data_IF_520900094447
#
_entry.id   IF_520900094447
#
_cell.length_a   1.000
_cell.length_b   1.000
_cell.length_c   1.000
_cell.angle_alpha   90.00
_cell.angle_beta   90.00
_cell.angle_gamma   90.00
#
_symmetry.space_group_name_H-M   'P 1'
#
loop_
_entity.id
_entity.type
_entity.pdbx_description
1 polymer ?
#
# COMPACT_ATOMS: atom_id res chain seq x y z
N UNK A 1 1.94 26.07 6.47
CA UNK A 1 3.03 25.82 7.76
C UNK A 1 3.94 24.62 7.85
N UNK A 2 5.49 25.10 7.95
CA UNK A 2 6.23 23.57 8.21
C UNK A 2 6.92 23.51 9.41
N UNK A 3 6.08 22.71 10.48
CA UNK A 3 7.16 22.87 11.92
C UNK A 3 8.05 21.73 11.80
N UNK A 4 9.63 22.10 12.63
CA UNK A 4 10.51 21.19 12.38
C UNK A 4 10.70 20.46 13.13
N UNK A 5 10.92 19.29 12.88
CA UNK A 5 10.87 18.35 14.12
C UNK A 5 12.56 17.72 14.00
N UNK A 6 13.15 17.11 15.48
CA UNK A 6 14.25 16.36 15.17
C UNK A 6 14.08 15.80 14.25
N UNK A 7 15.29 15.12 13.64
CA UNK A 7 15.47 13.92 12.52
C UNK A 7 15.40 12.59 13.54
N UNK A 8 15.36 12.08 13.44
CA UNK A 8 15.12 10.53 13.97
C UNK A 8 15.63 9.14 12.67
N UNK A 9 15.88 8.15 13.11
CA UNK A 9 16.04 6.59 13.10
C UNK A 9 15.27 5.55 13.49
N UNK A 10 14.62 4.73 12.73
CA UNK A 10 14.07 3.76 13.21
C UNK A 10 12.60 4.49 14.06
N UNK A 11 12.42 3.08 14.63
CA UNK A 11 11.03 2.83 15.28
C UNK A 11 11.56 4.02 17.24
N UNK A 12 11.58 4.14 17.45
CA UNK A 12 12.74 4.25 18.70
C UNK A 12 12.29 5.55 19.33
N UNK A 13 12.98 6.08 20.55
CA UNK A 13 12.85 6.94 21.72
C UNK A 13 12.96 8.21 20.49
N UNK A 14 13.68 8.23 19.64
CA UNK A 14 13.73 9.42 18.24
C UNK A 14 12.54 9.91 17.70
N UNK A 15 11.74 9.23 17.11
CA UNK A 15 10.44 8.86 17.02
C UNK A 15 9.27 9.48 17.77
N UNK A 16 9.65 9.15 19.02
CA UNK A 16 8.63 9.56 20.24
C UNK A 16 8.92 10.92 20.30
N UNK A 17 10.22 11.44 20.48
CA UNK A 17 10.32 13.37 20.56
C UNK A 17 9.91 13.62 19.06
N UNK A 18 9.82 13.42 18.25
CA UNK A 18 10.07 13.83 16.69
C UNK A 18 8.16 14.13 16.64
N UNK A 19 7.42 13.03 17.11
CA UNK A 19 6.20 13.31 17.61
C UNK A 19 5.54 14.61 18.47
N UNK A 20 6.22 14.31 19.65
CA UNK A 20 6.20 15.13 20.98
C UNK A 20 6.53 16.83 20.31
N UNK A 21 7.54 16.72 19.79
CA UNK A 21 8.07 18.34 19.01
C UNK A 21 7.18 18.61 18.17
N UNK A 22 6.53 17.40 17.33
CA UNK A 22 5.68 18.46 16.22
C UNK A 22 4.09 18.94 16.72
N UNK A 23 3.32 17.87 17.49
CA UNK A 23 2.65 18.11 18.47
C UNK A 23 2.32 19.46 19.53
N UNK A 24 4.02 20.03 19.68
CA UNK A 24 4.11 20.94 20.79
C UNK A 24 3.91 22.08 19.37
N UNK A 25 4.69 21.97 18.42
CA UNK A 25 4.58 22.77 17.29
C UNK A 25 3.50 23.58 16.58
N UNK A 26 2.72 22.48 16.59
CA UNK A 26 1.31 22.50 16.22
C UNK A 26 0.68 23.63 17.13
N UNK A 27 0.91 23.23 18.49
CA UNK A 27 -0.01 23.94 19.60
C UNK A 27 0.78 25.53 19.79
N UNK A 28 1.92 25.30 19.83
CA UNK A 28 2.92 27.43 19.45
C UNK A 28 2.26 28.08 18.72
N UNK A 29 1.78 27.33 17.50
CA UNK A 29 1.92 28.44 16.36
C UNK A 29 0.31 28.31 15.75
N UNK A 30 -0.07 27.47 16.47
CA UNK A 30 -1.55 27.44 16.58
C UNK A 30 -2.87 28.50 15.88
N UNK A 31 -2.20 29.71 17.23
CA UNK A 31 -2.80 31.38 16.26
C UNK A 31 -2.19 32.05 15.04
N UNK A 32 -1.47 31.30 14.35
CA UNK A 32 -0.77 31.91 13.09
C UNK A 32 -1.12 31.38 12.56
N UNK A 33 -1.86 29.57 12.23
CA UNK A 33 -2.20 29.02 11.68
C UNK A 33 -3.33 29.27 11.14
N UNK A 34 -4.12 29.47 12.22
CA UNK A 34 -5.56 29.88 12.28
C UNK A 34 -5.52 31.73 11.59
N UNK A 35 -4.82 32.29 12.19
CA UNK A 35 -4.92 33.94 10.94
C UNK A 35 -5.11 33.77 9.65
N UNK A 36 -4.93 32.28 8.86
CA UNK A 36 -4.45 31.70 7.57
C UNK A 36 -6.61 32.33 7.26
N UNK A 37 -7.08 31.54 7.48
CA UNK A 37 -8.41 31.48 7.32
C UNK A 37 -9.34 30.63 9.00
N UNK A 38 -10.68 30.82 8.55
CA UNK A 38 -11.60 30.17 8.77
C UNK A 38 -11.69 28.77 8.30
N UNK A 39 -11.74 28.23 9.11
CA UNK A 39 -11.87 26.19 8.57
C UNK A 39 -13.08 26.38 8.86
N UNK A 40 -13.90 25.15 7.66
CA UNK A 40 -15.14 24.75 7.78
C UNK A 40 -14.94 23.35 8.40
N UNK A 41 -13.60 22.59 7.99
CA UNK A 41 -13.39 21.07 8.50
C UNK A 41 -11.94 21.16 8.93
N UNK A 42 -11.60 20.73 10.07
CA UNK A 42 -10.18 20.04 10.58
C UNK A 42 -9.63 19.04 10.46
N UNK A 43 -8.81 18.42 9.82
CA UNK A 43 -8.53 17.12 9.23
C UNK A 43 -7.51 16.30 9.91
N UNK A 44 -7.62 15.33 11.19
CA UNK A 44 -6.48 14.62 11.77
C UNK A 44 -5.76 13.82 11.00
N UNK A 45 -5.02 14.00 10.28
CA UNK A 45 -4.15 12.59 9.23
C UNK A 45 -2.68 12.31 9.66
N UNK A 46 -2.41 11.95 11.17
CA UNK A 46 -1.01 11.66 10.95
C UNK A 46 -1.35 9.90 11.47
N UNK A 47 0.10 9.24 11.38
CA UNK A 47 -0.03 8.08 11.52
C UNK A 47 -0.19 7.68 12.95
N UNK A 48 -0.85 8.42 13.45
CA UNK A 48 -0.64 8.13 15.35
C UNK A 48 -1.25 9.38 15.72
N UNK A 49 -2.37 8.74 16.60
CA UNK A 49 -3.92 9.98 17.21
C UNK A 49 -3.57 10.61 17.99
N UNK A 50 -2.34 11.37 18.09
CA UNK A 50 -2.42 12.27 18.93
C UNK A 50 -2.66 13.91 18.08
N UNK A 51 -2.78 13.67 17.20
CA UNK A 51 -2.69 15.24 16.70
C UNK A 51 -4.36 15.50 16.38
N UNK A 52 -5.03 14.87 17.04
CA UNK A 52 -6.70 14.90 17.60
C UNK A 52 -6.81 16.14 18.51
N UNK A 53 -6.14 16.35 19.44
CA UNK A 53 -5.61 17.15 20.42
C UNK A 53 -5.83 18.60 19.97
N UNK A 54 -4.70 19.20 19.56
CA UNK A 54 -4.33 20.44 18.26
C UNK A 54 -5.70 20.61 17.38
N UNK A 55 -6.12 19.37 16.87
CA UNK A 55 -7.57 19.45 15.23
C UNK A 55 -8.88 19.81 16.54
N UNK A 56 -8.76 19.39 17.94
CA UNK A 56 -9.96 19.67 18.19
C UNK A 56 -10.31 20.84 18.80
N UNK A 57 -8.68 21.75 19.36
CA UNK A 57 -8.73 23.30 19.55
C UNK A 57 -9.22 24.29 18.96
N UNK A 58 -8.62 23.90 17.46
CA UNK A 58 -8.84 24.21 16.41
C UNK A 58 -10.31 24.45 16.05
N UNK A 59 -10.89 23.21 15.62
CA UNK A 59 -12.52 23.10 15.41
C UNK A 59 -13.65 23.31 16.84
N UNK A 60 -13.02 23.77 17.66
CA UNK A 60 -13.92 23.94 19.10
C UNK A 60 -13.93 25.91 18.32
N UNK A 61 -12.66 26.60 18.24
CA UNK A 61 -12.36 28.09 17.74
C UNK A 61 -13.31 27.99 17.02
N UNK A 62 -13.34 27.89 16.16
CA UNK A 62 -14.34 28.14 14.78
C UNK A 62 -15.33 27.21 14.57
N UNK A 63 -15.91 26.55 15.03
CA UNK A 63 -16.75 25.88 15.06
C UNK A 63 -16.86 24.56 13.60
N UNK A 64 -15.28 24.36 13.92
CA UNK A 64 -15.35 23.11 11.94
C UNK A 64 -15.91 22.03 12.61
N UNK A 65 -15.86 21.36 11.81
CA UNK A 65 -16.20 19.85 11.54
C UNK A 65 -14.83 19.02 11.78
N UNK A 66 -14.87 17.99 12.46
CA UNK A 66 -13.18 17.30 12.79
C UNK A 66 -13.40 15.85 11.83
N UNK A 67 -12.55 15.59 10.91
CA UNK A 67 -12.62 14.67 10.36
C UNK A 67 -11.07 13.76 10.78
N UNK A 68 -10.93 12.24 11.50
CA UNK A 68 -9.85 11.71 11.59
C UNK A 68 -9.51 10.43 10.51
N UNK A 69 -8.67 11.08 10.05
CA UNK A 69 -8.20 10.29 8.32
C UNK A 69 -6.91 9.28 9.18
N UNK A 70 -7.26 7.77 8.88
CA UNK A 70 -6.56 6.93 9.50
C UNK A 70 -5.57 6.04 8.16
N UNK A 71 -4.47 5.91 8.27
CA UNK A 71 -3.46 5.47 7.67
C UNK A 71 -3.11 4.24 8.17
N UNK A 72 -2.90 4.20 8.66
CA UNK A 72 -2.49 3.00 9.65
C UNK A 72 -2.95 2.75 11.28
N UNK A 73 -3.34 1.67 11.14
CA UNK A 73 -3.77 1.44 12.99
C UNK A 73 -2.92 1.61 14.21
N UNK A 74 -3.18 2.44 14.59
CA UNK A 74 -2.15 2.69 16.06
C UNK A 74 -3.02 3.25 17.27
N UNK A 75 -2.79 2.46 18.31
CA UNK A 75 -1.57 1.57 18.61
C UNK A 75 -1.52 0.26 18.40
N UNK A 76 -2.25 -0.24 17.16
CA UNK A 76 -2.59 -2.36 17.03
C UNK A 76 -1.49 -2.07 16.14
N UNK A 77 -0.74 -1.58 15.27
CA UNK A 77 0.74 -2.10 14.53
C UNK A 77 1.76 -2.02 15.50
N UNK A 78 1.96 -1.08 16.27
CA UNK A 78 3.25 -0.89 16.95
C UNK A 78 3.21 -2.37 17.77
N UNK A 79 1.98 -2.79 18.09
CA UNK A 79 1.69 -4.02 19.20
C UNK A 79 1.73 -4.92 18.44
N UNK A 80 0.78 -5.43 17.62
CA UNK A 80 0.88 -6.55 16.72
C UNK A 80 2.36 -6.84 15.37
N UNK A 81 2.30 -5.98 14.93
CA UNK A 81 3.79 -5.92 14.18
C UNK A 81 4.80 -5.62 14.87
N UNK A 82 5.34 -4.77 15.89
CA UNK A 82 6.02 -4.53 16.84
C UNK A 82 6.49 -5.01 17.76
N UNK A 83 5.51 -6.20 18.49
CA UNK A 83 5.54 -6.96 19.94
C UNK A 83 4.92 -5.66 21.05
N UNK A 84 5.34 -4.70 20.96
CA UNK A 84 4.87 -4.13 22.43
C UNK A 84 3.23 -4.46 22.95
N UNK A 85 3.92 -4.22 24.25
CA UNK A 85 3.25 -4.82 25.23
C UNK A 85 1.66 -3.56 25.52
N UNK A 86 0.59 -4.08 25.90
CA UNK A 86 -0.61 -3.25 25.43
C UNK A 86 -0.29 -2.00 26.77
N UNK A 87 0.06 -2.59 28.14
CA UNK A 87 0.85 -2.01 29.12
C UNK A 87 1.82 -1.03 29.08
N UNK A 88 2.30 -1.02 27.79
CA UNK A 88 3.79 0.43 27.91
C UNK A 88 3.39 1.60 27.55
N UNK A 89 4.01 2.41 28.57
CA UNK A 89 3.21 3.76 28.71
C UNK A 89 2.77 4.79 27.28
N UNK A 90 3.51 4.10 26.26
CA UNK A 90 3.76 5.01 25.01
C UNK A 90 2.43 4.23 24.19
N UNK A 91 1.91 2.92 24.28
CA UNK A 91 0.92 2.31 23.80
C UNK A 91 -0.35 2.91 24.70
N UNK A 92 -0.19 3.13 26.16
CA UNK A 92 -1.36 3.54 26.45
C UNK A 92 -1.80 5.13 26.11
N UNK A 93 -0.84 6.04 25.93
CA UNK A 93 -0.94 7.06 25.55
C UNK A 93 -1.87 7.15 24.15
N UNK A 94 -1.06 6.18 23.10
CA UNK A 94 -1.83 6.08 21.89
C UNK A 94 -3.21 5.64 22.02
N UNK A 95 -3.45 4.89 22.72
CA UNK A 95 -4.73 3.90 22.75
C UNK A 95 -6.18 5.30 23.20
N UNK A 96 -5.45 6.27 24.37
CA UNK A 96 -6.27 7.01 24.81
C UNK A 96 -6.51 8.40 23.34
N UNK A 97 -5.62 8.66 22.39
CA UNK A 97 -5.60 9.32 21.74
C UNK A 97 -6.59 8.83 20.60
N UNK A 98 -6.66 7.76 20.27
CA UNK A 98 -6.97 6.35 19.28
C UNK A 98 -8.87 7.04 19.49
N UNK A 99 -8.99 6.68 20.87
CA UNK A 99 -10.26 6.34 21.66
C UNK A 99 -11.05 7.84 21.44
N UNK A 100 -10.04 9.22 21.71
CA UNK A 100 -10.47 10.27 21.64
C UNK A 100 -10.95 10.66 20.23
N UNK A 101 -9.85 10.40 19.07
CA UNK A 101 -11.06 10.51 17.62
C UNK A 101 -11.79 9.76 17.51
N UNK A 102 -12.20 8.77 18.11
CA UNK A 102 -13.35 7.58 17.40
C UNK A 102 -14.46 8.69 18.50
N UNK A 103 -14.25 9.10 19.29
CA UNK A 103 -15.54 9.56 19.74
C UNK A 103 -15.49 11.12 19.76
N UNK A 104 -14.23 11.86 19.02
CA UNK A 104 -14.65 13.69 18.67
C UNK A 104 -15.01 13.74 17.76
N UNK A 105 -14.38 12.90 16.50
CA UNK A 105 -14.54 12.85 15.18
C UNK A 105 -15.97 13.19 14.77
N UNK A 106 -16.20 14.05 13.96
CA UNK A 106 -17.90 13.95 13.01
C UNK A 106 -17.42 13.16 12.09
N UNK A 107 -16.43 12.93 11.39
CA UNK A 107 -16.33 11.52 10.50
C UNK A 107 -14.91 10.66 10.71
N UNK A 108 -14.98 9.05 10.38
CA UNK A 108 -13.59 8.56 10.57
C UNK A 108 -13.42 8.49 9.01
N UNK A 109 -12.49 8.13 8.41
CA UNK A 109 -11.76 8.07 6.82
C UNK A 109 -10.96 7.11 6.78
N UNK A 110 -11.04 5.70 6.49
CA UNK A 110 -10.03 4.81 6.50
C UNK A 110 -9.80 4.48 5.21
N UNK A 111 -8.48 4.22 4.94
CA UNK A 111 -7.86 3.38 4.16
C UNK A 111 -8.01 1.45 4.06
N UNK A 112 -8.86 1.65 5.49
CA UNK A 112 -8.20 -0.30 5.82
C UNK A 112 -10.26 -0.51 5.98
N UNK A 113 -10.51 -1.40 4.68
CA UNK A 113 -12.32 -1.76 4.51
C UNK A 113 -12.64 -2.25 5.48
N UNK A 114 -11.88 -2.93 6.25
CA UNK A 114 -12.67 -3.83 7.68
C UNK A 114 -12.23 -3.21 8.67
N UNK A 115 -12.53 -1.70 9.24
CA UNK A 115 -11.32 -1.70 10.47
C UNK A 115 -12.91 -0.85 11.31
N UNK A 116 -14.10 -0.62 10.46
CA UNK A 116 -14.98 -0.13 11.20
C UNK A 116 -15.41 -0.94 12.24
N UNK A 117 -15.69 -1.94 12.79
CA UNK A 117 -16.20 -2.65 14.09
C UNK A 117 -14.64 -2.65 15.01
N UNK A 118 -13.34 -2.32 15.00
CA UNK A 118 -12.34 -1.63 15.78
C UNK A 118 -12.53 -0.02 15.83
N UNK A 119 -13.19 0.61 15.68
CA UNK A 119 -13.19 1.95 15.60
C UNK A 119 -14.65 2.16 16.52
N UNK A 120 -15.39 1.23 16.35
CA UNK A 120 -17.00 1.17 17.13
C UNK A 120 -16.63 1.14 18.60
N UNK A 121 -15.73 -0.46 18.65
CA UNK A 121 -15.20 -0.76 19.90
C UNK A 121 -14.50 0.52 20.68
N UNK A 122 -13.65 1.52 19.98
CA UNK A 122 -13.14 2.39 20.30
C UNK A 122 -13.80 3.49 20.69
N UNK A 123 -15.10 3.37 20.48
CA UNK A 123 -16.00 4.61 21.04
C UNK A 123 -16.68 5.20 19.86
N UNK A 124 -16.51 5.28 18.23
CA UNK A 124 -17.21 5.94 17.48
C UNK A 124 -18.75 5.60 17.19
N UNK A 125 -19.40 6.30 17.00
CA UNK A 125 -20.78 6.04 16.19
C UNK A 125 -20.26 5.19 14.82
N UNK A 126 -21.64 3.97 14.51
CA UNK A 126 -21.70 3.54 13.45
C UNK A 126 -21.42 4.05 12.12
N UNK A 127 -22.24 4.93 11.99
CA UNK A 127 -22.64 6.14 10.77
C UNK A 127 -21.30 6.92 10.35
N UNK A 128 -20.29 7.10 11.47
CA UNK A 128 -19.03 8.07 11.22
C UNK A 128 -17.76 7.52 10.42
N UNK A 129 -18.16 5.70 10.06
CA UNK A 129 -17.19 5.16 9.14
C UNK A 129 -17.71 5.41 7.73
N UNK A 130 -16.17 5.52 7.13
CA UNK A 130 -16.10 6.25 5.71
C UNK A 130 -14.72 5.03 5.41
N UNK A 131 -15.10 4.65 4.01
CA UNK A 131 -13.86 3.76 3.47
C UNK A 131 -13.27 4.54 2.56
N UNK A 132 -12.23 5.13 2.47
CA UNK A 132 -11.27 5.94 1.11
C UNK A 132 -10.15 5.19 1.28
N UNK A 133 -9.82 4.42 0.10
CA UNK A 133 -8.77 3.85 -0.12
C UNK A 133 -7.46 4.86 -0.51
N UNK A 134 -6.35 4.14 -1.34
CA UNK A 134 -5.18 4.89 -1.86
C UNK A 134 -5.33 4.88 -3.12
N UNK A 135 -4.83 5.66 -3.94
CA UNK A 135 -5.51 5.75 -5.00
C UNK A 135 -4.08 6.00 -6.22
N UNK A 136 -4.37 6.55 -7.34
CA UNK A 136 -3.32 6.85 -8.72
C UNK A 136 -3.89 7.63 -9.36
N UNK A 137 -3.18 8.31 -9.76
CA UNK A 137 -3.03 9.38 -10.72
C UNK A 137 -3.35 9.24 -12.53
N UNK A 138 -4.23 8.44 -12.44
CA UNK A 138 -4.35 8.16 -14.13
C UNK A 138 -3.82 8.65 -15.24
N UNK A 139 -3.73 10.04 -15.34
CA UNK A 139 -2.90 10.44 -16.48
C UNK A 139 -1.33 10.63 -16.52
N UNK A 140 -0.89 9.70 -15.24
CA UNK A 140 0.61 9.41 -15.62
C UNK A 140 1.06 8.21 -16.14
N UNK A 141 -0.24 7.83 -16.55
CA UNK A 141 -0.48 6.38 -17.05
C UNK A 141 -1.03 6.20 -18.80
N UNK A 142 -1.12 7.20 -18.90
CA UNK A 142 -1.81 8.04 -20.40
C UNK A 142 -0.35 8.70 -21.23
N UNK A 143 0.52 8.82 -20.38
CA UNK A 143 2.20 9.33 -21.08
C UNK A 143 2.34 8.22 -22.12
N UNK A 144 2.66 8.80 -22.56
CA UNK A 144 3.32 8.39 -24.52
C UNK A 144 4.41 7.39 -23.84
N UNK A 145 4.92 6.31 -24.41
CA UNK A 145 5.89 5.56 -23.92
C UNK A 145 7.07 5.99 -24.24
N UNK A 146 8.51 5.98 -23.36
CA UNK A 146 9.62 6.37 -24.02
C UNK A 146 9.83 5.68 -25.03
N UNK A 147 10.84 6.41 -26.18
CA UNK A 147 11.15 5.82 -27.17
C UNK A 147 12.06 4.28 -27.42
N UNK A 148 12.99 4.79 -26.00
CA UNK A 148 13.73 3.74 -25.36
C UNK A 148 13.19 2.76 -24.25
N UNK A 149 12.25 2.30 -23.74
CA UNK A 149 11.85 1.57 -22.67
C UNK A 149 13.05 0.92 -21.98
N UNK A 150 13.08 0.78 -20.66
CA UNK A 150 13.73 0.59 -19.51
C UNK A 150 13.48 -1.11 -19.88
N UNK A 151 14.99 -1.52 -20.02
CA UNK A 151 15.25 -3.14 -20.15
C UNK A 151 15.17 -3.48 -21.52
N UNK A 152 14.25 -3.17 -22.42
CA UNK A 152 13.93 -3.26 -23.84
C UNK A 152 14.27 -4.53 -24.31
N UNK A 153 15.43 -4.10 -25.00
CA UNK A 153 16.29 -4.87 -25.76
C UNK A 153 16.28 -6.91 -24.56
N UNK A 154 16.65 -6.64 -23.81
CA UNK A 154 16.47 -7.67 -22.96
C UNK A 154 15.48 -8.68 -23.03
N UNK A 155 14.43 -7.51 -22.53
CA UNK A 155 12.58 -8.01 -22.37
C UNK A 155 12.54 -8.72 -23.70
N UNK A 156 12.47 -7.78 -24.66
CA UNK A 156 11.84 -8.13 -26.20
C UNK A 156 13.16 -9.94 -26.49
N UNK A 157 13.76 -10.22 -25.89
CA UNK A 157 14.81 -11.13 -26.26
C UNK A 157 14.20 -12.12 -25.34
N UNK A 158 14.00 -12.05 -23.95
CA UNK A 158 13.33 -13.24 -23.76
C UNK A 158 11.82 -13.76 -24.15
N UNK A 159 10.90 -12.18 -24.69
CA UNK A 159 9.81 -12.71 -25.30
C UNK A 159 9.76 -13.38 -26.64
N UNK A 160 11.10 -13.27 -27.63
CA UNK A 160 11.02 -13.63 -28.85
C UNK A 160 11.83 -15.39 -28.82
N UNK A 161 12.08 -15.65 -27.25
CA UNK A 161 13.05 -16.87 -26.75
C UNK A 161 11.50 -17.77 -26.20
N UNK A 162 10.40 -17.22 -25.98
CA UNK A 162 8.97 -17.76 -25.70
C UNK A 162 9.24 -17.78 -24.23
N UNK A 163 9.67 -17.47 -23.42
CA UNK A 163 9.85 -16.81 -21.73
C UNK A 163 8.36 -16.02 -21.63
N UNK A 164 7.53 -16.22 -20.62
CA UNK A 164 6.60 -15.73 -20.23
C UNK A 164 7.28 -14.90 -18.81
N UNK A 165 6.79 -13.54 -18.58
CA UNK A 165 7.66 -12.95 -17.86
C UNK A 165 6.51 -12.81 -16.66
N UNK A 166 7.09 -12.71 -15.54
CA UNK A 166 6.43 -12.08 -13.92
C UNK A 166 7.35 -11.23 -13.55
N UNK A 167 6.72 -10.16 -13.52
CA UNK A 167 7.65 -9.16 -12.13
C UNK A 167 6.97 -8.77 -10.76
N UNK A 168 7.79 -8.71 -9.81
CA UNK A 168 7.24 -7.96 -8.65
C UNK A 168 8.77 -6.82 -8.90
N UNK A 169 7.56 -5.46 -8.42
CA UNK A 169 8.57 -4.24 -8.51
C UNK A 169 8.48 -3.49 -7.22
N UNK A 170 9.25 -2.82 -6.55
CA UNK A 170 9.25 -1.86 -5.15
C UNK A 170 10.26 -3.24 -4.39
N UNK A 171 10.25 -2.29 -3.03
CA UNK A 171 11.50 -2.49 -2.25
C UNK A 171 11.28 -3.83 -1.73
N UNK A 172 12.56 -4.42 -1.79
CA UNK A 172 12.94 -5.64 -1.49
C UNK A 172 13.25 -6.02 0.39
N UNK A 173 12.40 -5.64 0.97
CA UNK A 173 11.97 -5.52 2.12
C UNK A 173 11.53 -6.75 3.12
N UNK A 174 11.62 -7.47 4.21
CA UNK A 174 11.28 -8.63 4.35
C UNK A 174 9.67 -8.83 4.56
N UNK A 175 8.65 -7.82 4.73
CA UNK A 175 7.56 -8.10 4.76
C UNK A 175 6.86 -8.06 3.69
N UNK A 176 7.64 -8.16 2.60
CA UNK A 176 7.23 -8.06 1.16
C UNK A 176 7.74 -10.49 0.83
N UNK A 177 7.42 -10.55 1.33
CA UNK A 177 7.73 -12.24 1.27
C UNK A 177 8.64 -12.94 0.23
N UNK A 178 9.54 -12.14 -0.02
CA UNK A 178 10.07 -12.10 -1.39
C UNK A 178 10.99 -13.58 -1.54
N UNK A 179 11.18 -14.20 -0.30
CA UNK A 179 11.69 -15.63 -0.45
C UNK A 179 10.92 -16.71 -1.09
N UNK A 180 9.42 -16.22 -0.83
CA UNK A 180 8.56 -17.65 -1.43
C UNK A 180 8.77 -17.59 -3.20
N UNK A 181 8.79 -16.39 -3.36
CA UNK A 181 9.01 -16.06 -4.99
C UNK A 181 10.10 -16.07 -5.26
N UNK A 182 10.92 -16.82 -5.00
CA UNK A 182 12.42 -17.19 -5.54
C UNK A 182 11.88 -18.58 -5.36
N UNK A 183 11.71 -19.12 -4.19
CA UNK A 183 11.56 -20.28 -4.54
C UNK A 183 10.95 -20.90 -5.59
N UNK A 184 9.43 -20.45 -5.55
CA UNK A 184 9.04 -20.65 -6.44
C UNK A 184 9.79 -20.87 -7.97
N UNK A 185 10.72 -19.77 -8.49
CA UNK A 185 11.73 -19.82 -9.54
C UNK A 185 11.88 -21.28 -9.45
N UNK A 186 12.46 -21.93 -8.40
CA UNK A 186 13.26 -23.49 -8.30
C UNK A 186 12.22 -24.23 -8.92
N UNK A 187 11.07 -24.35 -8.61
CA UNK A 187 9.71 -25.20 -9.25
C UNK A 187 9.52 -25.08 -10.01
N UNK A 188 10.02 -23.89 -10.91
CA UNK A 188 9.55 -23.40 -12.28
C UNK A 188 11.25 -24.08 -13.32
N UNK A 189 11.82 -24.83 -13.10
CA UNK A 189 13.06 -25.20 -13.62
C UNK A 189 12.21 -26.26 -14.99
N UNK A 190 13.03 -26.02 -16.32
CA UNK A 190 12.43 -26.22 -17.30
C UNK A 190 11.10 -25.24 -17.52
N UNK A 191 10.49 -25.07 -16.98
CA UNK A 191 9.36 -24.43 -17.72
C UNK A 191 9.74 -23.41 -18.45
N UNK A 192 9.35 -22.38 -19.30
CA UNK A 192 10.00 -21.00 -19.70
C UNK A 192 9.03 -19.93 -19.38
N UNK A 193 9.39 -19.65 -17.94
CA UNK A 193 9.03 -18.78 -16.75
C UNK A 193 9.94 -17.40 -16.30
N UNK A 194 9.81 -16.69 -16.38
CA UNK A 194 10.75 -15.73 -15.74
C UNK A 194 10.01 -15.07 -14.66
N UNK A 195 10.79 -14.71 -13.60
CA UNK A 195 10.38 -14.49 -12.25
C UNK A 195 11.29 -13.07 -12.22
N UNK A 196 10.88 -11.86 -12.48
CA UNK A 196 12.19 -10.83 -12.53
C UNK A 196 11.75 -10.10 -11.24
N UNK A 197 12.84 -9.31 -10.07
CA UNK A 197 12.77 -8.86 -9.33
C UNK A 197 13.48 -7.25 -9.33
N UNK A 198 12.45 -6.37 -9.39
CA UNK A 198 13.19 -5.03 -9.71
C UNK A 198 12.92 -4.14 -8.06
N UNK A 199 14.27 -3.30 -7.87
CA UNK A 199 13.80 -2.42 -6.77
C UNK A 199 15.39 -2.33 -5.97
N UNK A 200 15.23 -1.77 -5.18
CA UNK A 200 16.09 -1.51 -4.21
C UNK A 200 15.62 -2.05 -2.90
N UNK A 201 16.60 -2.76 -1.61
CA UNK A 201 15.96 -2.92 -0.15
C UNK A 201 17.50 -3.74 0.44
N UNK A 202 17.11 -3.99 1.57
CA UNK A 202 18.06 -4.60 2.24
C UNK A 202 18.25 -6.19 2.33
N UNK A 203 16.98 -6.16 1.96
CA UNK A 203 17.32 -8.35 1.05
C UNK A 203 17.30 -8.24 0.05
N UNK A 204 17.95 -7.51 -0.92
CA UNK A 204 18.36 -7.53 -2.51
C UNK A 204 19.31 -8.53 -2.69
N UNK A 205 20.69 -8.47 -2.12
CA UNK A 205 21.51 -9.36 -1.93
C UNK A 205 21.89 -10.52 -1.63
N UNK A 206 21.02 -10.69 -0.65
CA UNK A 206 20.48 -11.60 -0.09
C UNK A 206 19.55 -12.51 -0.97
N UNK A 207 18.62 -12.37 -1.80
CA UNK A 207 17.87 -12.38 -2.53
C UNK A 207 18.46 -12.64 -3.63
N UNK A 208 19.65 -11.71 -4.41
CA UNK A 208 20.21 -12.18 -5.45
C UNK A 208 21.26 -13.59 -5.21
N UNK A 209 21.60 -14.06 -4.06
CA UNK A 209 22.69 -14.86 -3.63
C UNK A 209 21.89 -16.12 -3.90
N UNK A 210 20.89 -15.98 -3.23
CA UNK A 210 19.61 -17.16 -3.02
C UNK A 210 18.65 -17.75 -4.89
N UNK A 211 18.60 -16.87 -5.55
CA UNK A 211 18.54 -16.94 -6.73
C UNK A 211 19.17 -17.35 -7.71
N UNK A 212 20.73 -17.26 -7.07
CA UNK A 212 21.54 -17.66 -8.15
C UNK A 212 22.06 -19.23 -7.99
N UNK A 213 21.51 -19.49 -6.71
CA UNK A 213 21.77 -20.78 -6.33
C UNK A 213 20.59 -22.16 -6.42
N UNK A 214 19.88 -21.94 -6.27
CA UNK A 214 18.78 -22.49 -6.42
C UNK A 214 17.45 -22.26 -7.64
N UNK A 215 17.62 -21.33 -8.27
CA UNK A 215 17.13 -20.53 -9.93
C UNK A 215 17.41 -20.04 -10.63
N UNK A 216 18.62 -20.20 -10.80
CA UNK A 216 19.56 -18.91 -11.95
C UNK A 216 18.92 -19.29 -13.22
N UNK A 217 18.54 -19.90 -13.75
CA UNK A 217 17.63 -20.00 -15.26
C UNK A 217 15.91 -19.01 -14.91
N UNK A 218 15.30 -18.91 -13.98
CA UNK A 218 13.69 -19.01 -13.78
C UNK A 218 13.85 -17.56 -12.85
N UNK A 219 15.25 -16.98 -11.91
CA UNK A 219 15.04 -15.76 -11.09
C UNK A 219 15.75 -14.98 -11.49
N UNK A 220 15.63 -13.28 -11.70
CA UNK A 220 16.49 -13.06 -11.70
C UNK A 220 16.42 -11.44 -11.35
N UNK A 221 17.25 -10.64 -10.82
CA UNK A 221 16.95 -9.46 -9.81
C UNK A 221 17.61 -8.23 -11.04
N UNK A 222 16.76 -7.67 -11.50
CA UNK A 222 17.38 -6.57 -12.16
C UNK A 222 17.51 -5.17 -11.21
N UNK A 223 18.72 -3.95 -11.76
CA UNK A 223 18.78 -3.00 -10.98
C UNK A 223 17.50 -1.85 -10.73
N UNK A 224 17.44 -1.58 -9.86
CA UNK A 224 15.89 -0.46 -9.59
C UNK A 224 15.82 0.42 -11.01
N UNK A 225 14.44 0.82 -10.97
CA UNK A 225 14.64 1.92 -12.02
C UNK A 225 13.68 2.96 -11.07
N UNK A 226 13.12 3.95 -12.05
CA UNK A 226 12.89 5.30 -11.17
C UNK A 226 11.64 5.46 -11.54
N UNK A 227 10.54 6.20 -10.52
CA UNK A 227 9.02 6.10 -10.35
C UNK A 227 8.88 6.07 -11.41
N UNK A 228 8.91 7.05 -12.83
CA UNK A 228 8.39 7.47 -13.64
C UNK A 228 8.54 6.19 -14.81
N UNK A 229 9.37 5.56 -14.75
CA UNK A 229 9.61 4.18 -15.30
C UNK A 229 9.19 2.91 -14.85
N UNK A 230 8.37 3.05 -13.72
CA UNK A 230 7.46 1.94 -13.49
C UNK A 230 6.57 1.59 -14.48
N UNK A 231 5.39 2.31 -15.07
CA UNK A 231 4.90 1.75 -16.04
C UNK A 231 4.82 1.61 -17.37
N UNK A 232 6.27 1.84 -17.73
CA UNK A 232 6.64 1.47 -19.75
C UNK A 232 7.38 0.04 -18.74
N UNK A 233 7.65 -0.58 -17.27
CA UNK A 233 8.33 -1.62 -17.37
C UNK A 233 7.49 -2.52 -17.09
N UNK A 234 6.04 -1.99 -16.52
CA UNK A 234 5.23 -3.36 -16.14
C UNK A 234 4.32 -3.82 -17.35
N UNK A 235 4.10 -2.38 -18.32
CA UNK A 235 3.71 -3.10 -19.67
C UNK A 235 4.02 -3.81 -20.55
N UNK A 236 5.58 -3.90 -20.24
CA UNK A 236 6.19 -5.38 -21.11
C UNK A 236 6.33 -6.68 -20.32
N UNK A 237 5.53 -6.71 -18.95
CA UNK A 237 5.35 -8.13 -18.26
C UNK A 237 4.26 -8.84 -19.11
N UNK A 238 3.86 -10.11 -18.73
CA UNK A 238 2.62 -10.85 -19.26
C UNK A 238 1.88 -10.48 -17.64
N UNK A 239 2.69 -10.84 -16.40
CA UNK A 239 2.06 -10.74 -15.33
C UNK A 239 2.62 -10.28 -14.18
N UNK A 240 2.17 -9.40 -13.47
CA UNK A 240 2.70 -9.15 -12.27
C UNK A 240 2.14 -9.98 -10.79
N UNK A 241 3.46 -10.02 -10.02
CA UNK A 241 3.15 -10.80 -8.11
C UNK A 241 3.70 -9.14 -7.51
N UNK A 242 2.47 -9.35 -6.29
CA UNK A 242 2.13 -8.92 -4.83
C UNK A 242 2.18 -9.94 -3.94
N UNK A 243 3.21 -10.20 -2.84
CA UNK A 243 3.05 -10.78 -1.93
C UNK A 243 3.22 -10.01 -0.48
N UNK A 244 2.79 -10.64 0.70
CA UNK A 244 3.25 -10.25 1.95
C UNK A 244 3.59 -11.03 2.79
N UNK A 245 4.07 -10.67 3.87
CA UNK A 245 4.29 -11.57 5.06
C UNK A 245 2.71 -11.81 5.94
N UNK A 246 2.74 -13.15 6.33
CA UNK A 246 1.22 -13.21 7.22
C UNK A 246 1.24 -12.36 8.16
N UNK A 247 0.17 -11.98 8.50
CA UNK A 247 0.46 -10.87 9.19
C UNK A 247 -1.13 -10.62 10.12
N UNK A 248 -1.60 -11.06 11.57
CA UNK A 248 -3.13 -10.88 11.69
C UNK A 248 -3.65 -9.51 11.56
N UNK A 249 -2.78 -7.89 11.49
CA UNK A 249 -3.55 -7.02 11.07
C UNK A 249 -3.99 -6.74 9.84
N UNK A 250 -4.19 -7.84 8.69
CA UNK A 250 -4.26 -7.59 7.63
C UNK A 250 -5.48 -7.78 7.56
N UNK A 251 -6.28 -8.31 8.77
CA UNK A 251 -7.52 -8.60 8.90
C UNK A 251 -8.30 -7.43 8.61
N UNK A 252 -7.92 -6.19 9.00
CA UNK A 252 -8.46 -5.04 8.69
C UNK A 252 -8.43 -4.48 7.06
N UNK A 253 -7.79 -5.49 6.46
CA UNK A 253 -7.59 -4.68 5.04
C UNK A 253 -6.26 -4.28 4.92
N UNK A 254 -6.12 -4.73 3.30
CA UNK A 254 -4.82 -3.69 2.51
C UNK A 254 -4.86 -2.85 1.72
N UNK A 255 -4.11 -1.80 1.92
CA UNK A 255 -4.62 -0.79 0.63
C UNK A 255 -2.46 -0.78 -0.28
N UNK A 256 -2.00 -1.63 -0.42
CA UNK A 256 -0.72 -1.44 -1.08
C UNK A 256 -0.84 -0.56 -2.38
N UNK A 257 -0.07 0.27 -2.50
CA UNK A 257 0.28 1.22 -3.62
C UNK A 257 0.65 0.79 -4.99
N UNK A 258 1.62 -0.53 -4.88
CA UNK A 258 1.98 -1.08 -6.05
C UNK A 258 1.17 -2.10 -6.54
N UNK A 259 -0.29 -2.49 -5.98
CA UNK A 259 -1.22 -3.27 -6.50
C UNK A 259 -2.01 -2.40 -7.56
N UNK A 260 -2.43 -0.73 -7.18
CA UNK A 260 -2.57 0.38 -7.85
C UNK A 260 -1.87 0.58 -9.56
N UNK A 261 -0.71 0.22 -9.20
CA UNK A 261 0.39 0.36 -10.17
C UNK A 261 -0.19 -1.01 -11.37
N UNK A 262 0.07 -2.17 -10.64
CA UNK A 262 -0.27 -3.43 -11.18
C UNK A 262 -1.50 -3.50 -12.40
N UNK A 263 -2.69 -3.04 -11.23
CA UNK A 263 -3.88 -3.14 -11.61
C UNK A 263 -3.97 -1.98 -13.20
N UNK A 264 -3.53 -1.15 -12.39
CA UNK A 264 -3.22 -0.04 -13.83
C UNK A 264 -2.73 -0.13 -15.31
N UNK A 265 -1.86 -1.36 -14.55
CA UNK A 265 -0.99 -1.80 -16.29
C UNK A 265 -1.42 -2.03 -16.82
N UNK A 266 -3.06 -2.92 -16.51
CA UNK A 266 -3.52 -3.95 -16.98
C UNK A 266 -2.76 -5.32 -17.38
N UNK A 267 -2.49 -5.62 -16.19
CA UNK A 267 -1.87 -7.04 -16.32
C UNK A 267 -2.03 -7.55 -15.36
N UNK A 268 -2.69 -9.29 -15.58
CA UNK A 268 -2.97 -9.91 -14.86
C UNK A 268 -2.23 -9.99 -13.21
N UNK A 269 -2.41 -9.91 -12.03
CA UNK A 269 -1.80 -10.49 -10.91
C UNK A 269 -1.90 -11.43 -10.20
N UNK A 270 -0.33 -12.18 -9.55
CA UNK A 270 -0.65 -12.82 -8.94
C UNK A 270 -0.79 -12.30 -7.54
N UNK A 271 -1.67 -12.38 -6.55
CA UNK A 271 -1.64 -11.79 -5.08
C UNK A 271 -1.73 -12.74 -4.04
N UNK A 272 -0.26 -12.86 -3.05
CA UNK A 272 -0.22 -13.80 -2.26
C UNK A 272 -0.36 -13.26 -0.98
N UNK A 273 -0.91 -12.53 -0.65
CA UNK A 273 -1.74 -12.04 0.60
C UNK A 273 -3.31 -12.32 1.07
N UNK A 274 -2.58 -12.41 2.43
CA UNK A 274 -4.05 -12.94 3.17
C UNK A 274 -4.78 -11.78 3.94
N UNK A 275 -5.75 -11.30 3.76
CA UNK A 275 -5.98 -10.04 4.03
C UNK A 275 -8.10 -9.69 4.03
N UNK A 276 -8.15 -8.83 4.70
CA UNK A 276 -9.47 -8.96 4.83
C UNK A 276 -10.49 -8.00 3.51
N UNK A 277 -9.76 -7.68 2.90
CA UNK A 277 -10.04 -7.54 1.34
C UNK A 277 -9.04 -7.96 0.23
N UNK A 278 -9.89 -8.19 -1.10
CA UNK A 278 -9.21 -8.92 -1.89
C UNK A 278 -9.32 -8.11 -3.28
N UNK A 279 -9.13 -7.43 -3.49
CA UNK A 279 -9.15 -6.10 -5.18
C UNK A 279 -9.36 -7.04 -6.13
N UNK A 280 -7.81 -8.10 -6.37
CA UNK A 280 -7.57 -9.06 -7.26
C UNK A 280 -8.82 -9.96 -7.75
N UNK A 281 -9.48 -10.58 -6.64
CA UNK A 281 -10.76 -11.27 -6.65
C UNK A 281 -11.88 -10.96 -6.90
N UNK A 282 -12.10 -9.46 -6.44
CA UNK A 282 -13.43 -8.62 -6.81
C UNK A 282 -13.01 -7.84 -8.51
N UNK A 283 -11.92 -7.27 -9.02
CA UNK A 283 -11.82 -7.20 -10.31
C UNK A 283 -11.65 -8.11 -11.17
N UNK A 284 -11.65 -9.70 -10.46
CA UNK A 284 -11.37 -10.81 -11.40
C UNK A 284 -10.20 -10.73 -12.36
N UNK A 285 -8.79 -9.65 -11.70
CA UNK A 285 -7.94 -9.73 -12.61
C UNK A 285 -6.92 -10.65 -12.00
N UNK A 286 -6.95 -11.31 -11.49
CA UNK A 286 -5.76 -12.19 -11.18
C UNK A 286 -5.89 -13.66 -10.84
N UNK A 287 -5.32 -13.96 -10.06
CA UNK A 287 -4.93 -15.22 -8.66
C UNK A 287 -4.83 -15.11 -7.59
N UNK A 288 -5.52 -15.16 -6.62
CA UNK A 288 -5.50 -14.96 -5.64
C UNK A 288 -4.86 -16.38 -4.80
N UNK A 289 -3.81 -16.34 -4.14
CA UNK A 289 -3.24 -17.44 -3.42
C UNK A 289 -2.92 -17.16 -1.99
N UNK A 290 -2.40 -18.41 -1.64
CA UNK A 290 -2.09 -18.38 -0.18
C UNK A 290 -0.88 -17.36 0.35
N UNK A 291 -0.26 -16.34 1.03
CA UNK A 291 1.21 -15.87 1.16
C UNK A 291 1.92 -16.34 1.48
N UNK A 292 3.44 -16.36 1.07
CA UNK A 292 4.46 -17.33 1.66
C UNK A 292 4.87 -18.98 1.17
N UNK A 293 3.56 -18.78 0.20
CA UNK A 293 3.78 -20.51 -0.77
C UNK A 293 4.09 -20.38 -2.02
N UNK A 294 5.43 -21.19 -1.84
CA UNK A 294 6.47 -21.17 -3.12
C UNK A 294 5.64 -21.85 -4.14
N UNK A 295 4.89 -22.88 -3.94
CA UNK A 295 4.34 -24.04 -4.77
C UNK A 295 3.16 -23.39 -5.31
N UNK A 296 2.05 -22.59 -4.10
CA UNK A 296 0.93 -22.03 -4.98
C UNK A 296 1.52 -20.78 -6.29
N UNK A 297 2.28 -19.84 -5.59
CA UNK A 297 2.94 -18.99 -6.47
C UNK A 297 3.57 -19.89 -7.82
N UNK A 298 4.00 -20.87 -7.83
CA UNK A 298 4.17 -21.91 -9.22
C UNK A 298 3.70 -22.25 -9.99
N UNK A 299 2.49 -22.92 -9.48
CA UNK A 299 1.36 -23.31 -9.86
C UNK A 299 0.17 -22.01 -10.51
N UNK A 300 0.17 -20.99 -10.14
CA UNK A 300 -0.37 -19.98 -10.39
C UNK A 300 0.39 -19.25 -11.62
N UNK A 301 1.43 -19.24 -11.96
CA UNK A 301 2.11 -18.71 -13.21
C UNK A 301 2.54 -19.65 -13.96
N UNK A 302 2.11 -21.25 -13.75
CA UNK A 302 2.01 -21.82 -14.96
C UNK A 302 0.90 -21.47 -15.21
N UNK A 303 -0.34 -21.76 -14.64
CA UNK A 303 -2.17 -21.70 -15.05
C UNK A 303 -1.84 -20.30 -15.74
N UNK A 304 -1.38 -18.92 -15.58
CA UNK A 304 -1.42 -18.24 -16.49
C UNK A 304 -0.55 -17.87 -17.75
N UNK A 305 0.76 -18.56 -17.50
CA UNK A 305 1.35 -19.18 -18.59
C UNK A 305 0.82 -19.99 -19.91
N UNK A 306 -0.18 -20.84 -19.39
CA UNK A 306 -1.21 -21.67 -20.40
C UNK A 306 -2.18 -21.33 -20.63
N UNK A 307 -2.43 -19.65 -20.02
CA UNK A 307 -3.79 -18.85 -20.69
C UNK A 307 -3.58 -18.64 -21.78
N UNK A 308 -4.84 -18.44 -22.87
CA UNK A 308 -4.74 -17.61 -24.50
C UNK A 308 -4.37 -16.31 -24.00
N UNK A 309 -3.29 -15.85 -25.20
CA UNK A 309 -3.38 -14.42 -24.97
C UNK A 309 -4.50 -13.12 -24.60
N UNK A 310 -5.46 -13.34 -25.41
CA UNK A 310 -6.74 -12.55 -25.07
C UNK A 310 -7.53 -12.99 -24.20
N UNK A 311 -7.27 -13.96 -23.36
CA UNK A 311 -8.23 -13.99 -22.10
C UNK A 311 -6.91 -13.20 -20.69
N UNK A 312 -6.00 -13.26 -21.05
CA UNK A 312 -5.09 -12.47 -20.26
C UNK A 312 -5.09 -11.49 -21.00
N UNK A 313 -5.57 -11.04 -21.62
CA UNK A 313 -5.45 -9.18 -21.72
C UNK A 313 -6.90 -9.02 -20.79
N UNK A 314 -7.95 -9.40 -21.34
CA UNK A 314 -9.34 -9.17 -20.83
C UNK A 314 -9.18 -9.80 -19.20
N UNK A 315 -8.55 -10.35 -18.46
CA UNK A 315 -7.92 -10.92 -17.01
C UNK A 315 -7.57 -9.42 -16.76
N UNK A 316 -6.28 -8.40 -17.50
CA UNK A 316 -5.52 -7.82 -16.95
C UNK A 316 -6.70 -6.20 -17.14
N UNK A 317 -7.33 -6.46 -18.21
CA UNK A 317 -7.57 -5.19 -18.40
C UNK A 317 -9.53 -4.88 -17.70
N UNK A 318 -9.93 -5.83 -16.80
CA UNK A 318 -11.21 -5.60 -15.43
C UNK A 318 -10.46 -5.04 -14.45
N UNK A 319 -8.89 -5.21 -14.24
CA UNK A 319 -8.32 -4.35 -13.24
C UNK A 319 -7.87 -3.16 -13.48
N UNK A 320 -7.59 -2.47 -14.77
CA UNK A 320 -7.55 -1.40 -15.01
C UNK A 320 -8.85 -0.30 -14.96
N UNK A 321 -9.82 -1.51 -15.41
CA UNK A 321 -11.10 -0.96 -15.33
C UNK A 321 -11.61 -0.22 -13.87
N UNK A 322 -11.24 -1.15 -13.18
CA UNK A 322 -11.75 -1.18 -11.77
C UNK A 322 -10.70 -0.38 -11.15
N UNK A 323 -9.54 -0.54 -11.33
CA UNK A 323 -8.89 1.07 -10.87
C UNK A 323 -9.45 2.38 -11.15
N UNK A 324 -9.95 2.68 -12.61
CA UNK A 324 -10.40 3.78 -12.65
C UNK A 324 -11.54 4.57 -12.41
N UNK A 325 -12.44 3.25 -12.02
CA UNK A 325 -13.99 3.54 -11.85
C UNK A 325 -14.11 3.77 -9.81
N UNK A 326 -13.15 3.21 -9.24
CA UNK A 326 -12.70 2.88 -7.96
C UNK A 326 -11.78 3.89 -6.81
N UNK A 327 -10.37 4.05 -7.74
CA UNK A 327 -9.21 4.35 -7.16
C UNK A 327 -8.95 5.49 -7.90
N UNK A 328 -8.88 5.84 -8.68
CA UNK A 328 -8.54 7.14 -9.41
C UNK A 328 -9.27 8.35 -8.68
N UNK A 329 -7.86 9.12 -8.46
CA UNK A 329 -7.85 10.55 -7.31
C UNK A 329 -9.31 11.18 -7.77
N UNK A 330 -9.33 11.92 -8.76
CA UNK A 330 -10.54 12.56 -8.88
C UNK A 330 -11.93 11.81 -8.10
N UNK A 331 -12.01 10.47 -8.32
CA UNK A 331 -13.11 9.84 -7.82
C UNK A 331 -13.27 9.64 -6.07
N UNK A 332 -11.98 9.39 -5.70
CA UNK A 332 -11.89 9.71 -4.49
C UNK A 332 -11.75 10.88 -3.76
N UNK A 333 -11.02 12.08 -4.19
CA UNK A 333 -11.65 13.19 -4.06
C UNK A 333 -12.88 13.66 -3.69
N UNK A 334 -13.68 13.46 -5.14
CA UNK A 334 -14.99 13.54 -4.85
C UNK A 334 -15.62 12.97 -3.56
N UNK A 335 -15.46 11.73 -3.50
CA UNK A 335 -15.73 10.88 -2.21
C UNK A 335 -15.40 11.97 -1.09
N UNK A 336 -14.31 12.41 -0.78
CA UNK A 336 -13.56 13.01 0.27
C UNK A 336 -14.15 13.99 0.49
N UNK A 337 -14.51 14.85 -0.68
CA UNK A 337 -15.43 16.08 -0.70
C UNK A 337 -16.98 15.91 -0.23
N UNK A 338 -17.62 14.44 -0.51
CA UNK A 338 -18.91 14.73 -0.37
C UNK A 338 -18.90 14.34 1.42
N UNK A 339 -17.93 13.89 2.11
CA UNK A 339 -17.77 13.45 3.30
C UNK A 339 -17.83 14.54 4.07
N UNK A 340 -16.85 15.47 3.71
CA UNK A 340 -16.59 16.66 4.06
C UNK A 340 -17.80 17.48 4.36
N UNK A 341 -18.55 17.71 3.01
CA UNK A 341 -20.08 18.61 3.33
C UNK A 341 -21.26 17.98 4.03
N UNK A 342 -20.88 16.72 4.35
CA UNK A 342 -21.71 15.98 4.91
C UNK A 342 -21.78 15.35 6.16
N UNK A 343 -20.36 15.54 6.65
CA UNK A 343 -20.13 15.11 8.59
C UNK A 343 -20.47 16.10 9.26
#
# INVERSE_FOLDING_TARGET
>A
FWIAGPQYHGNGMGRIRNILSFLHGVNHYLLDICAVGKPDVVIASSTYPLDIYPAKKIAKRYGAKIIYEVHDLWPLSPMELGGMSKHHPFIMIMQKGENECCKSADAVVSLLPCAREHFIEHGMAPEKFHYVPNGIVAADWEKPLPEHPVYEAKLRSLHENGWFLIAYTGAHGIANALDSFVEAGALLKGAKIKLLLVGPGPERERLKAKAAEIAPNNVELLDPISRAQVPEFLHQMDALYIGLQRQPLFRFGVSPNKLMDYMMAGKPVIFAIEAGNDMVAEARCGISIPPEDSRAIADAARKLASMPPQELAEMGMRGHQYILENQEYDVLANQFLDIMEHC
#
